data_IF_266600818055
#
_entry.id   IF_266600818055
#
_cell.length_a   1.000
_cell.length_b   1.000
_cell.length_c   1.000
_cell.angle_alpha   90.00
_cell.angle_beta   90.00
_cell.angle_gamma   90.00
#
_symmetry.space_group_name_H-M   'P 1'
#
loop_
_entity.id
_entity.type
_entity.pdbx_description
1 polymer ?
#
# COMPACT_ATOMS: atom_id res chain seq x y z
N UNK A 1 15.26 21.39 -23.17
CA UNK A 1 13.98 20.98 -22.57
C UNK A 1 12.82 22.15 -22.57
N UNK A 2 11.72 22.02 -22.93
CA UNK A 2 11.06 23.33 -22.76
C UNK A 2 10.49 23.32 -21.31
N UNK A 3 10.29 24.27 -20.55
CA UNK A 3 10.03 24.57 -19.33
C UNK A 3 8.36 23.35 -19.32
N UNK A 4 7.65 23.72 -20.07
CA UNK A 4 6.52 23.26 -20.79
C UNK A 4 6.47 21.75 -20.30
N UNK A 5 7.51 20.93 -21.14
CA UNK A 5 7.76 19.63 -21.43
C UNK A 5 7.92 19.31 -20.05
N UNK A 6 8.79 20.12 -18.70
CA UNK A 6 9.22 19.72 -17.74
C UNK A 6 7.94 19.71 -16.65
N UNK A 7 7.17 20.43 -17.03
CA UNK A 7 6.00 20.44 -16.10
C UNK A 7 4.99 19.52 -16.70
N UNK A 8 4.82 18.99 -17.71
CA UNK A 8 3.91 17.76 -18.01
C UNK A 8 4.83 16.89 -17.54
N UNK A 9 6.16 16.73 -18.10
CA UNK A 9 6.24 15.58 -17.27
C UNK A 9 6.42 15.05 -15.92
N UNK A 10 6.48 16.08 -15.07
CA UNK A 10 6.10 16.55 -13.61
C UNK A 10 4.72 16.00 -13.26
N UNK A 11 3.88 16.36 -13.83
CA UNK A 11 2.84 16.26 -13.83
C UNK A 11 1.93 14.50 -13.90
N UNK A 12 2.63 14.15 -15.19
CA UNK A 12 2.55 12.69 -15.70
C UNK A 12 3.20 11.84 -14.53
N UNK A 13 4.46 12.36 -14.22
CA UNK A 13 5.27 11.65 -12.44
C UNK A 13 3.85 11.28 -11.42
N UNK A 14 3.38 12.71 -11.16
CA UNK A 14 2.53 12.76 -9.99
C UNK A 14 1.26 11.71 -10.09
N UNK A 15 0.65 11.79 -11.40
CA UNK A 15 -0.17 11.16 -11.90
C UNK A 15 -0.17 9.59 -11.68
N UNK A 16 1.09 9.04 -12.13
CA UNK A 16 1.10 7.77 -12.31
C UNK A 16 1.66 6.90 -10.88
N UNK A 17 2.18 7.96 -9.90
CA UNK A 17 2.49 7.72 -8.59
C UNK A 17 1.30 7.49 -7.54
N UNK A 18 -0.05 8.54 -8.11
CA UNK A 18 -1.24 8.63 -7.43
C UNK A 18 -2.30 6.91 -7.81
N UNK A 19 -2.12 7.09 -8.97
CA UNK A 19 -2.63 6.03 -9.85
C UNK A 19 -2.15 4.48 -8.77
N UNK A 20 -0.71 4.52 -9.12
CA UNK A 20 -0.18 3.17 -8.19
C UNK A 20 -0.36 3.11 -6.93
N UNK A 21 -0.80 4.06 -6.52
CA UNK A 21 -1.28 4.22 -4.57
C UNK A 21 -2.79 3.81 -4.64
N UNK A 22 -3.68 3.70 -5.90
CA UNK A 22 -4.94 3.83 -5.65
C UNK A 22 -5.13 1.99 -6.66
N UNK A 23 -3.93 1.74 -6.79
CA UNK A 23 -4.22 0.20 -7.36
C UNK A 23 -3.48 -0.47 -6.24
N UNK A 24 -2.64 0.35 -5.30
CA UNK A 24 -2.26 -0.81 -4.07
C UNK A 24 -3.97 -0.83 -2.97
N UNK A 25 -4.19 0.17 -2.51
CA UNK A 25 -5.72 0.11 -1.98
C UNK A 25 -6.72 -0.63 -2.48
N UNK A 26 -6.61 -0.28 -3.78
CA UNK A 26 -8.03 -1.75 -4.69
C UNK A 26 -7.43 -3.16 -3.96
N UNK A 27 -6.07 -3.54 -4.24
CA UNK A 27 -5.76 -5.15 -3.90
C UNK A 27 -5.46 -4.96 -2.55
N UNK A 28 -5.34 -4.17 -1.53
CA UNK A 28 -5.27 -4.43 -0.16
C UNK A 28 -7.19 -4.75 0.18
N UNK A 29 -7.90 -4.18 -0.40
CA UNK A 29 -9.33 -4.28 -0.08
C UNK A 29 -9.85 -6.06 -0.90
N UNK A 30 -9.05 -6.19 -1.58
CA UNK A 30 -9.20 -7.42 -2.40
C UNK A 30 -8.88 -8.59 -1.63
N UNK A 31 -7.22 -8.34 -1.32
CA UNK A 31 -6.31 -9.18 -0.97
C UNK A 31 -7.32 -9.51 0.56
N UNK A 32 -8.01 -8.71 1.54
CA UNK A 32 -8.32 -8.75 2.37
C UNK A 32 -9.39 -9.81 2.79
N UNK A 33 -10.54 -9.88 1.54
CA UNK A 33 -11.49 -10.54 1.16
C UNK A 33 -10.36 -12.06 1.03
N UNK A 34 -9.54 -12.07 -0.16
CA UNK A 34 -9.21 -13.45 -0.37
C UNK A 34 -8.68 -14.67 1.28
N UNK A 35 -7.39 -13.47 2.08
CA UNK A 35 -6.97 -13.95 3.22
C UNK A 35 -8.39 -14.73 4.08
N UNK A 36 -9.34 -14.21 3.89
CA UNK A 36 -10.63 -14.97 4.97
C UNK A 36 -11.25 -16.12 4.26
N UNK A 37 -11.14 -16.60 2.89
CA UNK A 37 -11.84 -17.39 1.83
C UNK A 37 -10.57 -18.41 1.65
N UNK A 38 -9.34 -18.38 1.24
CA UNK A 38 -8.12 -19.20 0.86
C UNK A 38 -7.82 -19.95 2.20
N UNK A 39 -7.66 -21.18 1.33
CA UNK A 39 -6.63 -21.59 2.89
C UNK A 39 -5.15 -21.64 2.66
N UNK A 40 -5.23 -19.98 3.28
CA UNK A 40 -3.87 -19.45 3.75
C UNK A 40 -3.31 -20.38 4.89
N UNK A 41 -1.92 -20.46 4.51
CA UNK A 41 -0.93 -20.97 5.65
C UNK A 41 -1.55 -20.07 7.20
N UNK A 42 -1.92 -20.80 7.89
CA UNK A 42 -2.07 -20.03 9.42
C UNK A 42 -0.87 -19.38 10.19
N UNK A 43 0.30 -20.00 9.94
CA UNK A 43 1.63 -18.59 10.29
C UNK A 43 1.73 -17.70 9.32
N UNK A 44 1.63 -17.59 8.04
CA UNK A 44 1.39 -15.95 7.35
C UNK A 44 0.29 -15.46 7.83
N UNK A 45 -0.93 -15.93 8.58
CA UNK A 45 -1.88 -15.08 9.21
C UNK A 45 -1.55 -14.41 10.73
N UNK A 46 -0.29 -15.18 11.13
CA UNK A 46 -0.22 -14.73 12.58
C UNK A 46 0.45 -13.59 12.39
N UNK A 47 1.62 -13.97 11.25
CA UNK A 47 2.94 -13.18 10.89
C UNK A 47 2.16 -11.52 10.30
N UNK A 48 0.88 -11.55 9.96
CA UNK A 48 0.19 -10.52 9.59
C UNK A 48 0.00 -9.92 10.83
N UNK A 49 -0.58 -10.83 11.13
CA UNK A 49 -1.42 -9.62 12.51
C UNK A 49 -0.43 -9.21 13.70
N UNK A 50 0.99 -9.98 13.68
CA UNK A 50 1.75 -9.26 14.68
C UNK A 50 2.52 -8.21 14.00
N UNK A 51 2.77 -7.98 12.41
CA UNK A 51 2.91 -6.82 11.37
C UNK A 51 1.76 -5.63 12.05
N UNK A 52 0.44 -5.94 11.55
CA UNK A 52 -0.50 -4.94 11.73
C UNK A 52 -0.53 -4.51 12.79
N UNK A 53 -0.09 -5.42 14.29
CA UNK A 53 -0.50 -4.87 15.56
C UNK A 53 0.59 -3.47 16.15
N UNK A 54 1.39 -3.53 15.32
CA UNK A 54 3.27 -2.30 15.52
C UNK A 54 2.39 -1.29 14.10
N UNK A 55 1.06 -1.46 13.48
CA UNK A 55 0.81 -0.47 12.65
C UNK A 55 -0.05 0.55 13.49
N UNK A 56 0.00 2.09 13.17
CA UNK A 56 -0.11 3.17 13.74
C UNK A 56 -1.45 3.37 12.49
N UNK A 57 -3.20 2.86 13.25
CA UNK A 57 -3.67 3.09 12.03
C UNK A 57 -4.08 5.53 11.79
N UNK A 58 -3.52 6.04 13.28
CA UNK A 58 -3.69 7.47 13.34
C UNK A 58 -2.93 8.06 12.14
N UNK A 59 -1.37 7.69 12.44
CA UNK A 59 -0.43 8.15 12.00
C UNK A 59 -0.15 7.45 10.44
N UNK A 60 -0.59 6.59 10.38
CA UNK A 60 -0.79 5.35 9.04
C UNK A 60 1.24 5.34 8.84
N UNK A 61 1.58 5.06 9.94
CA UNK A 61 3.21 4.74 9.91
C UNK A 61 3.10 3.25 10.71
N UNK A 62 4.18 2.60 10.47
CA UNK A 62 4.53 1.30 11.47
C UNK A 62 5.48 2.15 12.27
N UNK A 63 5.51 1.34 13.80
CA UNK A 63 6.14 1.76 15.08
C UNK A 63 7.76 0.78 15.05
N UNK A 64 8.36 2.42 14.73
CA UNK A 64 9.52 1.25 14.16
C UNK A 64 10.05 0.73 15.93
N UNK A 65 10.64 -0.54 15.10
CA UNK A 65 10.81 -1.57 16.19
C UNK A 65 12.55 -1.14 16.46
N UNK A 66 13.04 -0.65 17.78
CA UNK A 66 14.00 -0.60 18.30
C UNK A 66 15.35 -1.47 17.89
#
# INVERSE_FOLDING_TARGET
MNWNDFRQAVDEAKTTIDQGDNAARQLAKLMRGRLRIAAVDPGILADLKRELRDFDITTGKWKVRP
#
